data_IF_021628795843
#
_entry.id   IF_021628795843
#
_cell.length_a   1.000
_cell.length_b   1.000
_cell.length_c   1.000
_cell.angle_alpha   90.00
_cell.angle_beta   90.00
_cell.angle_gamma   90.00
#
_symmetry.space_group_name_H-M   'P 1'
#
loop_
_entity.id
_entity.type
_entity.pdbx_description
1 polymer ?
#
# COMPACT_ATOMS: atom_id res chain seq x y z
N UNK A 1 -19.20 11.65 0.28
CA UNK A 1 -17.65 12.38 -0.38
C UNK A 1 -16.91 11.26 -0.04
N UNK A 2 -15.88 11.52 -1.06
CA UNK A 2 -14.73 10.31 -1.22
C UNK A 2 -13.73 10.07 -0.19
N UNK A 3 -13.65 9.21 0.36
CA UNK A 3 -12.42 8.33 1.53
C UNK A 3 -10.97 9.01 0.90
N UNK A 4 -10.00 9.55 0.76
CA UNK A 4 -8.92 10.38 0.72
C UNK A 4 -8.10 9.48 1.45
N UNK A 5 -7.50 8.07 1.54
CA UNK A 5 -6.06 8.02 2.20
C UNK A 5 -5.51 8.43 2.80
N UNK A 6 -4.94 9.28 1.90
CA UNK A 6 -3.54 9.88 1.69
C UNK A 6 -3.82 11.19 2.79
N UNK A 7 -4.81 11.77 2.70
CA UNK A 7 -5.37 12.96 3.30
C UNK A 7 -5.55 12.50 4.54
N UNK A 8 -6.48 11.67 4.93
CA UNK A 8 -7.14 10.81 6.28
C UNK A 8 -5.93 10.43 7.36
N UNK A 9 -5.32 9.67 6.35
CA UNK A 9 -4.30 8.81 7.13
C UNK A 9 -2.33 9.53 6.84
N UNK A 10 -2.09 11.00 7.13
CA UNK A 10 -1.25 11.51 6.36
C UNK A 10 0.36 11.43 7.22
N UNK A 11 -0.33 10.38 8.65
CA UNK A 11 1.29 10.42 9.41
C UNK A 11 1.99 8.64 8.91
N UNK A 12 0.88 7.93 8.44
CA UNK A 12 1.26 6.68 7.04
C UNK A 12 1.83 6.94 5.97
N UNK A 13 1.23 7.86 5.31
CA UNK A 13 1.62 8.14 3.76
C UNK A 13 2.80 9.62 3.70
N UNK A 14 2.67 10.21 4.62
CA UNK A 14 3.80 11.39 4.78
C UNK A 14 4.29 11.77 5.88
N UNK A 15 5.35 10.31 6.27
CA UNK A 15 5.65 10.58 7.60
C UNK A 15 6.78 11.80 7.52
N UNK A 16 7.39 12.07 8.57
CA UNK A 16 8.27 13.05 8.60
C UNK A 16 10.05 12.13 8.54
N UNK A 17 11.32 12.96 7.80
CA UNK A 17 12.36 12.63 7.83
C UNK A 17 12.84 12.01 9.31
N UNK A 18 12.40 11.35 10.09
CA UNK A 18 12.54 11.11 11.61
C UNK A 18 11.96 10.05 11.96
N UNK A 19 12.54 8.98 12.52
CA UNK A 19 12.14 7.71 12.97
C UNK A 19 10.96 8.14 14.01
N UNK A 20 9.66 7.36 14.31
CA UNK A 20 8.82 7.82 15.38
C UNK A 20 8.27 6.54 15.36
N UNK A 21 7.69 6.16 16.48
CA UNK A 21 6.35 4.97 16.71
C UNK A 21 5.32 5.31 16.17
N UNK A 22 4.57 4.32 15.00
CA UNK A 22 3.40 4.79 14.95
C UNK A 22 2.11 3.61 14.25
N UNK A 23 1.30 4.01 15.21
CA UNK A 23 0.02 2.63 14.69
C UNK A 23 -0.76 2.36 14.13
N UNK A 24 -0.41 1.41 13.64
CA UNK A 24 -1.10 1.01 12.68
C UNK A 24 -2.49 0.50 12.41
N UNK A 25 -3.92 1.16 12.00
CA UNK A 25 -4.94 0.58 12.43
C UNK A 25 -4.99 -0.57 11.23
N UNK A 26 -6.53 -1.22 11.33
CA UNK A 26 -6.49 -2.22 10.64
C UNK A 26 -7.38 -1.58 9.23
N UNK A 27 -6.66 -2.27 8.41
CA UNK A 27 -7.23 -1.81 6.88
C UNK A 27 -7.62 -3.39 6.20
N UNK A 28 -8.62 -2.88 5.16
CA UNK A 28 -8.88 -4.37 4.43
C UNK A 28 -8.21 -4.31 3.05
N UNK A 29 -7.24 -5.23 2.68
CA UNK A 29 -7.01 -4.99 0.85
C UNK A 29 -7.18 -6.11 0.36
N UNK A 30 -6.98 -5.90 -0.73
CA UNK A 30 -6.65 -6.98 -1.71
C UNK A 30 -5.40 -7.20 -1.60
N UNK A 31 -5.11 -8.75 -1.49
CA UNK A 31 -3.54 -9.30 -1.03
C UNK A 31 -3.41 -10.38 -2.71
N UNK A 32 -2.77 -10.97 -3.76
CA UNK A 32 -1.81 -11.77 -4.50
C UNK A 32 -0.93 -12.17 -3.72
N UNK A 33 -0.59 -13.44 -3.42
CA UNK A 33 0.65 -13.73 -2.65
C UNK A 33 1.57 -14.08 -4.20
N UNK A 34 2.94 -13.64 -4.22
CA UNK A 34 4.20 -14.01 -5.23
C UNK A 34 5.27 -14.03 -5.06
N UNK A 35 5.93 -14.53 -5.38
CA UNK A 35 7.09 -14.88 -5.21
C UNK A 35 8.32 -14.51 -6.47
N UNK A 36 9.28 -13.68 -6.68
CA UNK A 36 10.52 -13.82 -7.51
C UNK A 36 10.84 -12.28 -8.15
N UNK A 37 10.76 -11.70 -9.43
CA UNK A 37 11.35 -10.63 -9.42
C UNK A 37 10.29 -9.68 -9.47
N UNK A 38 9.95 -8.70 -8.99
CA UNK A 38 8.78 -7.57 -8.88
C UNK A 38 8.87 -6.85 -10.34
N UNK A 39 10.41 -6.85 -10.98
CA UNK A 39 9.97 -5.78 -12.25
C UNK A 39 9.96 -7.29 -13.95
N UNK A 40 9.53 -8.11 -13.21
CA UNK A 40 8.70 -9.09 -14.16
C UNK A 40 7.30 -8.56 -14.94
N UNK A 41 6.92 -9.60 -15.94
CA UNK A 41 5.79 -9.22 -16.57
C UNK A 41 4.69 -9.88 -15.96
N UNK A 42 4.90 -10.96 -15.22
CA UNK A 42 3.89 -11.61 -14.24
C UNK A 42 3.53 -11.01 -12.95
N UNK A 43 4.65 -10.00 -12.57
CA UNK A 43 4.49 -9.17 -11.79
C UNK A 43 3.14 -8.15 -12.02
N UNK A 44 3.23 -7.63 -12.71
CA UNK A 44 2.55 -6.63 -13.71
C UNK A 44 1.41 -7.17 -13.93
N UNK A 45 1.12 -7.95 -14.33
CA UNK A 45 -0.19 -9.07 -15.13
C UNK A 45 -0.82 -9.34 -13.82
N UNK A 46 -0.06 -10.12 -12.31
CA UNK A 46 -0.76 -9.91 -11.51
C UNK A 46 -1.77 -9.28 -10.42
N UNK A 47 -1.10 -7.80 -10.71
CA UNK A 47 -1.33 -6.56 -9.89
C UNK A 47 -2.70 -5.98 -10.80
N UNK A 48 -2.78 -6.43 -12.43
CA UNK A 48 -3.45 -5.97 -13.23
C UNK A 48 -4.81 -6.60 -12.90
N UNK A 49 -4.92 -8.01 -12.15
CA UNK A 49 -6.62 -8.75 -12.12
C UNK A 49 -6.87 -8.16 -10.75
N UNK A 50 -6.47 -6.97 -10.03
CA UNK A 50 -7.07 -6.69 -8.96
C UNK A 50 -7.14 -5.18 -9.25
N UNK A 51 -6.98 -4.98 -10.19
CA UNK A 51 -7.21 -3.36 -10.34
C UNK A 51 -8.47 -2.78 -11.17
#
# INVERSE_FOLDING_TARGET
>A
MKYEWKKQAKQLYLPKNKPEVVTVPDFKFFMIDGKGNPNSEEFSLSVSCIL
#
